data_IF_117543943065
#
_entry.id   IF_117543943065
#
_cell.length_a   1.000
_cell.length_b   1.000
_cell.length_c   1.000
_cell.angle_alpha   90.00
_cell.angle_beta   90.00
_cell.angle_gamma   90.00
#
_symmetry.space_group_name_H-M   'P 1'
#
loop_
_entity.id
_entity.type
_entity.pdbx_description
1 polymer ?
#
# COMPACT_ATOMS: atom_id res chain seq x y z
N UNK A 1 1.85 -10.36 8.72
CA UNK A 1 3.29 -10.71 9.06
C UNK A 1 4.22 -11.67 9.68
N UNK A 2 4.85 -12.43 9.11
CA UNK A 2 5.30 -13.36 10.52
C UNK A 2 6.44 -13.37 11.07
N UNK A 3 6.27 -14.04 12.24
CA UNK A 3 7.10 -13.65 13.14
C UNK A 3 8.42 -14.84 13.13
N UNK A 4 9.81 -13.98 12.93
CA UNK A 4 10.88 -14.74 12.78
C UNK A 4 11.16 -15.36 14.05
N UNK A 5 11.44 -16.65 14.12
CA UNK A 5 11.85 -17.54 15.18
C UNK A 5 13.32 -17.91 14.76
N UNK A 6 13.98 -17.77 16.09
CA UNK A 6 15.62 -18.41 15.54
C UNK A 6 15.71 -19.20 17.17
N UNK A 7 16.21 -20.19 16.55
CA UNK A 7 16.59 -21.65 17.81
C UNK A 7 17.94 -21.64 17.50
N UNK A 8 19.09 -21.34 17.99
CA UNK A 8 20.17 -21.76 17.92
C UNK A 8 20.88 -21.33 16.32
N UNK A 9 20.35 -20.24 16.34
CA UNK A 9 20.56 -19.94 14.63
C UNK A 9 20.05 -20.28 13.59
N UNK A 10 19.44 -21.75 13.53
CA UNK A 10 18.51 -22.00 12.73
C UNK A 10 17.34 -20.93 12.61
N UNK A 11 16.92 -20.48 11.33
CA UNK A 11 15.82 -19.23 10.94
C UNK A 11 14.23 -20.49 10.82
N UNK A 12 13.66 -20.04 11.33
CA UNK A 12 11.72 -20.11 11.23
C UNK A 12 11.18 -19.17 11.31
N UNK A 13 9.93 -19.38 10.55
CA UNK A 13 9.10 -18.55 10.75
C UNK A 13 7.56 -18.81 10.88
N UNK A 14 6.90 -18.21 11.98
CA UNK A 14 5.47 -18.30 12.11
C UNK A 14 4.58 -17.32 11.54
N UNK A 15 3.68 -17.99 10.50
CA UNK A 15 3.19 -17.03 9.45
C UNK A 15 1.49 -17.62 9.53
N UNK A 16 0.46 -15.91 9.68
CA UNK A 16 -0.85 -16.60 10.08
C UNK A 16 -1.32 -17.49 8.33
N UNK A 17 -2.48 -18.14 8.85
CA UNK A 17 -2.85 -18.98 8.01
C UNK A 17 -4.50 -19.04 8.05
N UNK A 18 -4.86 -18.22 9.03
CA UNK A 18 -6.38 -18.59 9.46
C UNK A 18 -7.52 -18.53 8.61
N UNK A 19 -7.25 -17.66 7.21
CA UNK A 19 -8.45 -17.35 6.34
C UNK A 19 -7.89 -18.16 5.06
N UNK A 20 -6.72 -19.40 5.05
CA UNK A 20 -6.00 -19.61 3.85
C UNK A 20 -6.67 -20.85 3.68
N UNK A 21 -7.74 -21.24 3.61
CA UNK A 21 -8.96 -22.96 3.74
C UNK A 21 -7.94 -24.05 3.48
N UNK A 22 -6.63 -23.82 2.83
CA UNK A 22 -5.79 -25.05 2.05
C UNK A 22 -5.55 -25.99 3.33
N UNK A 23 -4.92 -24.73 4.62
CA UNK A 23 -4.81 -25.21 6.07
C UNK A 23 -5.76 -25.40 6.73
N UNK A 24 -5.68 -26.29 7.87
CA UNK A 24 -6.41 -26.84 8.66
C UNK A 24 -5.52 -26.34 10.04
N UNK A 25 -5.27 -24.87 9.91
CA UNK A 25 -4.81 -24.69 11.18
C UNK A 25 -4.69 -22.82 11.12
N UNK A 26 -4.53 -22.30 12.50
CA UNK A 26 -4.58 -20.60 12.52
C UNK A 26 -3.28 -19.99 12.14
N UNK A 27 -1.98 -20.38 12.19
CA UNK A 27 -0.78 -20.66 12.42
C UNK A 27 -0.28 -21.50 11.75
N UNK A 28 1.16 -21.38 11.04
CA UNK A 28 1.80 -22.67 10.58
C UNK A 28 3.76 -21.64 11.00
N UNK A 29 3.93 -22.84 11.84
CA UNK A 29 5.39 -22.79 12.00
C UNK A 29 6.22 -23.40 10.65
N UNK A 30 7.19 -22.47 9.97
CA UNK A 30 7.50 -23.17 8.35
C UNK A 30 9.19 -22.92 8.68
N UNK A 31 9.92 -23.55 8.04
CA UNK A 31 11.63 -22.91 7.82
C UNK A 31 11.16 -23.18 6.58
N UNK A 32 11.99 -21.62 6.27
CA UNK A 32 11.55 -20.97 4.70
C UNK A 32 12.66 -21.59 3.84
N UNK A 33 13.88 -22.19 4.00
CA UNK A 33 14.69 -23.09 2.60
C UNK A 33 14.00 -24.44 2.51
N UNK A 34 12.96 -24.96 3.55
CA UNK A 34 12.54 -26.25 3.30
C UNK A 34 11.25 -26.65 2.95
N UNK A 35 10.76 -25.83 3.02
CA UNK A 35 8.59 -25.47 3.13
C UNK A 35 8.36 -25.20 1.37
N UNK A 36 7.69 -25.95 1.23
CA UNK A 36 7.17 -25.87 0.08
C UNK A 36 5.31 -25.88 -0.26
N UNK A 37 5.20 -25.05 -0.32
CA UNK A 37 3.50 -24.74 0.08
C UNK A 37 2.69 -25.51 -1.34
N UNK A 38 3.39 -25.75 -2.19
CA UNK A 38 2.58 -27.08 -3.26
C UNK A 38 2.51 -27.96 -3.05
N UNK A 39 3.89 -28.44 -2.19
CA UNK A 39 3.89 -29.87 -1.83
C UNK A 39 4.55 -29.97 -0.59
N UNK A 40 3.72 -29.67 0.42
CA UNK A 40 3.77 -29.24 1.99
C UNK A 40 4.15 -30.64 2.50
N UNK A 41 5.41 -31.15 2.45
CA UNK A 41 5.87 -32.34 2.73
C UNK A 41 6.88 -32.53 4.13
N UNK A 42 7.63 -31.20 4.29
CA UNK A 42 8.76 -30.92 4.97
C UNK A 42 9.00 -29.42 5.39
N UNK A 43 9.40 -29.39 6.26
CA UNK A 43 9.45 -27.79 6.61
C UNK A 43 8.42 -26.62 7.66
N UNK A 44 7.29 -27.73 8.02
CA UNK A 44 5.89 -27.13 8.51
C UNK A 44 5.79 -27.91 9.60
N UNK A 45 5.32 -27.15 10.29
CA UNK A 45 4.26 -27.67 11.23
C UNK A 45 2.86 -26.67 11.71
N UNK A 46 1.86 -27.50 11.62
CA UNK A 46 0.16 -26.41 11.89
C UNK A 46 0.31 -25.97 13.41
N UNK A 47 -0.46 -24.88 14.07
CA UNK A 47 -0.54 -24.70 14.83
C UNK A 47 -1.61 -24.03 15.21
N UNK A 48 -2.44 -25.05 15.86
CA UNK A 48 -4.05 -24.90 16.40
C UNK A 48 -4.08 -24.63 17.57
N UNK A 49 -5.78 -23.83 18.18
CA UNK A 49 -6.08 -23.81 19.18
C UNK A 49 -6.06 -25.18 20.28
N UNK A 50 -5.44 -25.02 21.35
CA UNK A 50 -5.02 -26.18 22.26
C UNK A 50 -4.36 -27.20 21.82
N UNK A 51 -3.72 -26.99 20.63
CA UNK A 51 -2.64 -28.44 20.07
C UNK A 51 -1.04 -27.41 20.94
N UNK A 52 -0.80 -27.65 21.85
CA UNK A 52 0.69 -27.16 22.21
C UNK A 52 1.62 -28.13 21.47
N UNK A 53 2.89 -28.06 21.54
CA UNK A 53 3.78 -28.69 20.86
C UNK A 53 5.07 -28.10 21.34
N UNK A 54 6.55 -29.09 21.31
CA UNK A 54 7.01 -29.13 21.86
C UNK A 54 8.60 -29.43 20.61
N UNK A 55 9.24 -28.83 20.20
CA UNK A 55 10.75 -28.54 18.94
C UNK A 55 11.76 -28.47 19.58
N UNK A 56 12.15 -29.52 19.09
CA UNK A 56 13.76 -29.85 19.34
C UNK A 56 14.14 -30.75 18.73
N UNK A 57 15.77 -31.22 18.88
CA UNK A 57 16.34 -32.87 18.20
C UNK A 57 15.74 -33.79 18.52
N UNK A 58 15.34 -34.14 19.73
CA UNK A 58 14.63 -35.33 20.24
C UNK A 58 13.25 -35.27 18.99
N UNK A 59 12.39 -33.68 18.84
CA UNK A 59 11.18 -34.26 18.57
C UNK A 59 11.32 -32.53 16.91
N UNK A 60 11.91 -33.67 16.38
CA UNK A 60 12.48 -32.66 14.95
C UNK A 60 11.19 -31.97 14.04
N UNK A 61 10.02 -32.99 14.31
CA UNK A 61 8.79 -33.20 13.52
C UNK A 61 9.13 -33.07 11.91
N UNK A 62 9.44 -32.00 11.43
CA UNK A 62 9.05 -32.19 9.92
C UNK A 62 10.86 -30.87 9.82
N UNK A 63 11.18 -30.81 10.55
CA UNK A 63 12.07 -30.26 10.52
C UNK A 63 13.65 -30.53 10.50
N UNK A 64 14.33 -29.80 9.54
CA UNK A 64 15.95 -30.35 9.82
C UNK A 64 16.71 -28.99 10.69
N UNK A 65 16.94 -30.18 11.90
CA UNK A 65 17.50 -29.28 12.94
C UNK A 65 19.12 -29.84 13.07
N UNK A 66 20.15 -28.27 13.40
CA UNK A 66 21.45 -28.52 13.48
C UNK A 66 22.04 -29.07 14.50
N UNK A 67 22.28 -29.74 15.60
CA UNK A 67 22.93 -30.49 16.34
C UNK A 67 23.28 -29.07 17.49
N UNK A 68 23.60 -27.97 17.22
CA UNK A 68 23.26 -26.33 18.02
C UNK A 68 21.94 -26.44 18.53
N UNK A 69 20.53 -27.01 18.39
CA UNK A 69 19.70 -26.86 18.71
C UNK A 69 18.89 -27.74 20.03
N UNK A 70 19.28 -27.50 20.98
CA UNK A 70 19.04 -28.44 22.45
C UNK A 70 17.80 -29.12 21.94
N UNK A 71 17.82 -30.85 22.79
CA UNK A 71 16.70 -31.96 22.44
C UNK A 71 15.22 -31.73 22.66
N UNK A 72 15.34 -30.65 23.45
CA UNK A 72 13.93 -29.72 23.77
C UNK A 72 14.72 -28.43 24.34
N UNK A 73 13.91 -27.75 22.82
CA UNK A 73 14.43 -26.30 23.30
C UNK A 73 13.09 -25.22 23.24
N UNK A 74 12.12 -25.64 22.68
CA UNK A 74 10.84 -24.34 23.02
C UNK A 74 9.79 -25.39 22.84
N UNK A 75 8.49 -24.79 23.33
CA UNK A 75 7.02 -25.21 22.92
C UNK A 75 6.56 -23.92 22.96
N UNK A 76 5.75 -24.41 21.81
CA UNK A 76 4.46 -23.01 21.38
C UNK A 76 2.89 -23.68 21.36
N UNK A 77 2.25 -22.83 22.07
CA UNK A 77 0.93 -22.91 22.05
C UNK A 77 0.29 -21.95 21.69
N UNK A 78 -1.08 -22.30 20.91
CA UNK A 78 -2.23 -21.23 20.90
C UNK A 78 -3.02 -21.40 22.10
N UNK A 79 -3.26 -20.48 22.63
CA UNK A 79 -4.55 -20.73 23.97
C UNK A 79 -5.31 -19.40 23.89
N UNK A 80 -6.79 -19.72 23.49
CA UNK A 80 -7.61 -18.27 23.94
C UNK A 80 -7.88 -17.16 22.76
N UNK A 81 -6.69 -17.78 21.52
CA UNK A 81 -6.03 -16.77 19.91
C UNK A 81 -5.04 -16.12 20.51
N UNK A 82 -4.51 -16.54 21.76
CA UNK A 82 -2.94 -16.03 22.01
C UNK A 82 -1.82 -17.15 22.18
N UNK A 83 -1.04 -16.73 20.89
CA UNK A 83 0.06 -17.59 20.76
C UNK A 83 1.01 -17.37 22.05
N UNK A 84 1.54 -18.35 22.48
CA UNK A 84 2.74 -18.55 23.61
C UNK A 84 4.06 -19.29 22.50
N UNK A 85 5.02 -18.26 23.18
CA UNK A 85 6.56 -19.32 22.42
C UNK A 85 6.99 -19.42 23.98
N UNK A 86 7.93 -20.29 24.34
CA UNK A 86 8.35 -20.58 25.62
C UNK A 86 9.66 -21.26 25.20
N UNK A 87 11.10 -20.68 25.64
CA UNK A 87 12.23 -21.55 25.52
C UNK A 87 12.61 -22.33 26.91
N UNK A 88 12.28 -23.67 26.85
CA UNK A 88 12.67 -24.79 27.74
C UNK A 88 13.88 -25.42 28.56
N UNK A 89 14.63 -23.84 28.70
CA UNK A 89 15.39 -23.81 28.79
C UNK A 89 17.08 -24.25 27.88
N UNK A 90 16.78 -23.89 26.79
CA UNK A 90 17.56 -24.10 25.40
C UNK A 90 19.16 -23.49 25.90
N UNK A 91 20.29 -24.38 25.51
CA UNK A 91 22.07 -23.64 25.61
C UNK A 91 21.80 -22.71 24.62
N UNK A 92 21.14 -22.56 23.60
CA UNK A 92 21.51 -21.40 22.68
C UNK A 92 21.00 -20.40 22.83
N UNK A 93 19.49 -20.04 23.65
CA UNK A 93 18.40 -19.29 23.41
C UNK A 93 17.61 -19.67 22.11
N UNK A 94 16.46 -19.49 22.21
CA UNK A 94 15.71 -18.80 21.44
C UNK A 94 15.15 -17.12 21.39
N UNK A 95 15.44 -16.96 20.05
CA UNK A 95 15.22 -15.45 19.58
C UNK A 95 14.11 -14.89 18.68
N UNK A 96 12.91 -14.09 19.27
CA UNK A 96 12.16 -13.64 18.99
C UNK A 96 12.32 -12.45 17.35
N UNK A 97 12.32 -12.08 17.02
CA UNK A 97 12.24 -10.78 16.37
C UNK A 97 10.69 -10.77 15.36
N UNK A 98 9.92 -9.64 15.78
CA UNK A 98 8.98 -9.18 14.58
C UNK A 98 8.95 -8.49 14.37
N UNK A 99 9.36 -8.80 12.75
CA UNK A 99 10.08 -7.90 11.91
C UNK A 99 8.75 -6.71 11.64
N UNK A 100 9.28 -5.43 12.09
CA UNK A 100 8.54 -4.31 11.44
C UNK A 100 9.13 -3.94 10.70
N UNK A 101 9.00 -3.37 9.22
CA UNK A 101 9.72 -2.88 7.97
C UNK A 101 11.04 -2.00 8.53
N UNK A 102 11.83 -1.85 8.88
CA UNK A 102 13.08 -1.00 9.26
C UNK A 102 13.07 -0.14 8.66
N UNK A 103 12.49 0.95 8.79
CA UNK A 103 13.02 2.51 7.93
C UNK A 103 14.54 2.43 7.84
N UNK A 104 14.86 2.84 6.38
CA UNK A 104 15.96 2.91 6.60
C UNK A 104 16.80 4.02 7.39
N UNK A 105 17.84 3.81 7.70
CA UNK A 105 18.27 5.66 8.86
C UNK A 105 18.47 5.99 7.69
N UNK A 106 18.36 7.41 8.70
CA UNK A 106 19.08 8.81 7.91
C UNK A 106 20.23 8.66 6.81
N UNK A 107 21.17 7.97 7.17
CA UNK A 107 22.69 7.70 7.01
C UNK A 107 22.26 6.65 5.82
N UNK A 108 21.14 5.83 5.66
CA UNK A 108 21.22 4.84 4.51
C UNK A 108 20.62 5.18 3.01
N UNK A 109 19.37 6.98 3.64
CA UNK A 109 18.98 7.23 2.99
C UNK A 109 19.50 7.83 1.90
N UNK A 110 20.73 8.75 3.13
CA UNK A 110 21.29 9.59 2.15
C UNK A 110 22.82 8.80 1.89
N UNK A 111 22.97 7.99 2.39
CA UNK A 111 24.29 7.24 1.41
C UNK A 111 23.52 6.51 0.04
N UNK A 112 22.24 6.15 -0.28
CA UNK A 112 21.36 5.42 -1.62
C UNK A 112 21.95 6.54 -2.72
N UNK A 113 22.81 6.04 -3.66
CA UNK A 113 23.21 6.86 -4.90
C UNK A 113 21.52 7.35 -5.21
N UNK A 114 21.48 8.69 -5.74
CA UNK A 114 20.04 9.25 -6.03
C UNK A 114 19.91 8.72 -7.33
N UNK A 115 18.81 7.96 -7.36
CA UNK A 115 18.14 7.01 -8.94
C UNK A 115 18.60 8.62 -9.69
N UNK A 116 18.79 7.97 -11.04
CA UNK A 116 18.81 9.29 -12.52
C UNK A 116 17.19 9.96 -12.41
N UNK A 117 16.12 9.50 -12.36
CA UNK A 117 14.37 10.39 -11.87
C UNK A 117 14.92 11.60 -11.10
N UNK A 118 15.50 11.09 -9.48
CA UNK A 118 15.61 12.36 -8.77
C UNK A 118 16.46 12.90 -8.70
N UNK A 119 17.23 12.89 -9.52
CA UNK A 119 18.04 13.89 -9.76
C UNK A 119 17.68 14.82 -10.72
N UNK A 120 17.08 14.26 -11.92
CA UNK A 120 16.09 14.96 -12.77
C UNK A 120 14.98 15.84 -12.14
N UNK A 121 14.46 15.12 -10.93
CA UNK A 121 13.21 16.19 -10.62
C UNK A 121 14.07 17.26 -9.90
N UNK A 122 14.70 17.18 -8.95
CA UNK A 122 15.80 18.35 -8.66
C UNK A 122 16.44 18.99 -9.07
N UNK A 123 16.55 19.20 -10.29
CA UNK A 123 16.79 19.65 -11.27
C UNK A 123 15.74 20.68 -11.82
N UNK A 124 14.74 19.72 -12.30
CA UNK A 124 13.72 20.43 -12.31
C UNK A 124 13.07 21.63 -11.30
N UNK A 125 13.33 20.84 -10.53
CA UNK A 125 13.02 22.03 -9.12
C UNK A 125 13.89 23.05 -9.06
N UNK A 126 15.06 23.01 -9.01
CA UNK A 126 16.23 24.33 -9.37
C UNK A 126 15.51 24.97 -10.15
N UNK A 127 15.38 24.62 -11.51
CA UNK A 127 14.95 25.40 -12.55
C UNK A 127 13.66 26.61 -12.31
N UNK A 128 12.25 25.60 -11.86
CA UNK A 128 11.30 26.26 -11.47
C UNK A 128 11.43 27.36 -10.51
N UNK A 129 12.49 27.28 -9.20
CA UNK A 129 12.35 27.76 -8.28
C UNK A 129 13.24 29.41 -9.07
N UNK A 130 14.19 29.06 -9.69
CA UNK A 130 14.99 30.35 -10.55
C UNK A 130 14.05 31.11 -11.57
N UNK A 131 13.16 29.93 -12.13
CA UNK A 131 12.01 30.99 -13.15
C UNK A 131 10.90 31.51 -12.52
N UNK A 132 10.34 31.22 -11.03
CA UNK A 132 9.50 31.71 -10.13
C UNK A 132 10.04 32.42 -9.02
N UNK A 133 11.25 32.66 -9.14
CA UNK A 133 11.76 33.31 -7.80
C UNK A 133 11.07 34.78 -7.18
N UNK A 134 10.76 35.57 -8.28
CA UNK A 134 9.94 36.71 -8.21
C UNK A 134 8.36 36.68 -6.88
N UNK A 135 7.53 35.46 -7.37
CA UNK A 135 6.40 34.85 -7.16
C UNK A 135 6.68 33.97 -5.57
N UNK A 136 7.70 33.44 -5.59
CA UNK A 136 8.01 32.56 -4.19
C UNK A 136 8.30 34.02 -3.23
N UNK A 137 9.08 35.09 -3.87
CA UNK A 137 9.59 35.95 -2.39
C UNK A 137 9.05 36.54 -2.18
N UNK A 138 7.49 36.78 -2.94
CA UNK A 138 6.37 37.72 -2.72
C UNK A 138 5.28 37.12 -1.94
N UNK A 139 5.31 35.70 -2.31
CA UNK A 139 4.71 34.56 -1.28
C UNK A 139 5.09 34.35 0.26
N UNK A 140 6.60 34.04 0.01
CA UNK A 140 6.74 34.54 1.40
C UNK A 140 7.04 35.99 2.19
N UNK A 141 7.24 37.15 1.65
CA UNK A 141 7.46 38.67 2.23
C UNK A 141 5.44 38.44 2.60
N UNK A 142 4.57 37.48 2.25
CA UNK A 142 2.94 37.96 2.91
C UNK A 142 3.10 36.73 3.99
N UNK A 143 3.87 36.17 4.31
CA UNK A 143 4.48 35.24 4.80
C UNK A 143 3.36 33.74 4.83
N UNK A 144 3.30 33.20 3.64
CA UNK A 144 2.38 32.55 3.22
C UNK A 144 3.02 30.95 3.19
N UNK A 145 2.79 29.77 3.23
CA UNK A 145 3.12 28.43 3.84
C UNK A 145 3.69 28.09 1.81
N UNK A 146 5.06 28.30 1.55
CA UNK A 146 5.54 27.26 0.70
C UNK A 146 5.23 26.29 0.09
N UNK A 147 5.45 25.08 1.53
CA UNK A 147 5.29 23.92 0.76
C UNK A 147 3.55 23.42 0.34
N UNK A 148 2.92 24.40 0.82
CA UNK A 148 1.31 24.67 -0.54
C UNK A 148 1.42 24.76 -1.62
N UNK A 149 2.36 26.16 -1.80
CA UNK A 149 2.85 26.37 -2.97
C UNK A 149 3.39 25.78 -3.79
N UNK A 150 4.87 24.73 -3.57
CA UNK A 150 5.50 23.94 -4.14
C UNK A 150 4.58 22.65 -4.15
N UNK A 151 3.52 22.50 -3.09
CA UNK A 151 3.13 21.02 -3.69
C UNK A 151 1.80 21.05 -4.92
N UNK A 152 1.32 22.51 -4.96
CA UNK A 152 -0.12 23.05 -5.88
C UNK A 152 1.02 22.66 -7.23
N UNK A 153 2.14 24.04 -7.23
CA UNK A 153 2.11 24.14 -8.93
C UNK A 153 3.67 23.28 -8.96
N UNK A 154 4.09 22.56 -8.35
CA UNK A 154 5.44 21.92 -9.09
C UNK A 154 5.50 20.16 -8.92
N UNK A 155 4.91 20.00 -7.42
CA UNK A 155 4.43 18.17 -7.36
C UNK A 155 3.82 17.88 -8.22
N UNK A 156 2.10 18.82 -8.10
CA UNK A 156 1.22 17.95 -8.45
C UNK A 156 0.60 18.78 -9.75
N UNK A 157 0.95 19.75 -10.53
CA UNK A 157 1.00 20.79 -11.55
C UNK A 157 2.18 20.49 -12.44
N UNK A 158 1.81 21.21 -13.47
CA UNK A 158 2.79 22.17 -14.64
C UNK A 158 2.27 23.34 -14.51
N UNK A 159 2.57 24.27 -13.72
CA UNK A 159 1.67 25.35 -13.95
C UNK A 159 2.22 26.31 -15.58
N UNK A 160 3.62 25.69 -15.64
CA UNK A 160 3.76 26.08 -16.89
C UNK A 160 3.11 25.66 -17.88
N UNK A 161 2.40 24.83 -18.22
CA UNK A 161 1.72 24.19 -19.55
C UNK A 161 0.31 23.40 -19.15
N UNK A 162 -0.69 24.08 -18.64
CA UNK A 162 -1.90 24.33 -17.99
C UNK A 162 -2.77 23.56 -19.03
N UNK A 163 -3.52 21.90 -19.30
CA UNK A 163 -4.06 21.61 -19.87
C UNK A 163 -5.39 22.04 -20.07
N UNK A 164 -5.78 22.59 -18.62
CA UNK A 164 -6.88 22.95 -18.24
C UNK A 164 -6.74 24.60 -17.81
N UNK A 165 -7.92 25.24 -18.52
CA UNK A 165 -7.57 26.64 -18.04
C UNK A 165 -9.24 26.89 -17.63
N UNK A 166 -8.98 27.78 -16.37
CA UNK A 166 -10.19 28.47 -15.89
C UNK A 166 -11.43 29.29 -16.95
N UNK A 167 -10.90 30.16 -17.72
CA UNK A 167 -11.73 30.84 -18.75
C UNK A 167 -11.93 29.93 -19.73
N UNK A 168 -11.65 28.37 -19.73
CA UNK A 168 -12.62 27.65 -20.85
C UNK A 168 -13.82 27.37 -20.39
N UNK A 169 -15.11 27.66 -21.44
CA UNK A 169 -16.11 27.38 -21.04
C UNK A 169 -16.34 25.82 -21.24
N UNK A 170 -15.83 24.77 -21.75
CA UNK A 170 -15.62 23.71 -21.85
C UNK A 170 -14.83 23.02 -20.45
N UNK A 171 -14.27 23.38 -19.78
CA UNK A 171 -13.91 22.89 -18.68
C UNK A 171 -14.74 23.29 -17.76
N UNK A 172 -15.38 24.69 -17.68
CA UNK A 172 -16.89 25.31 -16.77
C UNK A 172 -17.88 23.83 -16.63
N UNK A 173 -17.74 23.95 -17.81
CA UNK A 173 -18.74 22.52 -18.22
C UNK A 173 -19.06 21.20 -17.49
N UNK A 174 -16.99 20.66 -17.96
CA UNK A 174 -16.89 20.00 -17.08
C UNK A 174 -16.81 19.99 -15.89
N UNK A 175 -16.54 20.88 -15.27
CA UNK A 175 -16.37 20.87 -13.77
C UNK A 175 -17.68 20.30 -12.96
N UNK A 176 -18.76 20.93 -13.96
CA UNK A 176 -20.39 20.79 -13.25
C UNK A 176 -20.76 19.37 -13.64
N UNK A 177 -20.52 19.05 -14.41
CA UNK A 177 -20.09 17.27 -14.91
C UNK A 177 -19.72 16.46 -13.68
N UNK A 178 -18.78 16.57 -13.92
CA UNK A 178 -17.60 16.15 -12.66
C UNK A 178 -18.66 15.82 -11.10
N UNK A 179 -18.55 17.19 -10.47
CA UNK A 179 -19.22 17.12 -9.36
C UNK A 179 -20.52 16.64 -9.50
N UNK A 180 -21.40 16.21 -10.41
CA UNK A 180 -22.37 15.41 -10.83
C UNK A 180 -22.19 14.23 -10.72
N UNK A 181 -20.94 13.91 -11.23
CA UNK A 181 -21.02 12.56 -11.28
C UNK A 181 -19.79 11.89 -9.63
N UNK A 182 -19.50 13.15 -8.75
CA UNK A 182 -18.90 12.18 -8.00
C UNK A 182 -19.56 12.34 -6.61
N UNK A 183 -20.66 13.09 -6.62
CA UNK A 183 -22.25 13.28 -6.12
C UNK A 183 -22.80 11.70 -5.98
N UNK A 184 -23.71 11.32 -7.33
CA UNK A 184 -23.72 10.39 -7.59
C UNK A 184 -22.83 8.62 -7.02
N UNK A 185 -21.44 9.27 -7.15
CA UNK A 185 -20.46 8.33 -6.44
C UNK A 185 -20.35 7.63 -5.31
N UNK A 186 -20.90 9.00 -4.17
CA UNK A 186 -21.04 8.95 -3.13
C UNK A 186 -22.17 8.41 -2.79
N UNK A 187 -22.95 8.73 -3.25
CA UNK A 187 -24.57 8.81 -2.94
C UNK A 187 -24.56 6.73 -3.10
N UNK A 188 -23.98 6.08 -4.52
CA UNK A 188 -24.15 4.33 -4.33
C UNK A 188 -23.37 4.03 -3.32
N UNK A 189 -21.54 4.56 -3.32
CA UNK A 189 -21.05 4.16 -1.88
C UNK A 189 -22.06 4.17 -0.72
N UNK A 190 -23.02 4.93 -0.16
CA UNK A 190 -23.61 4.94 0.91
C UNK A 190 -24.59 3.68 0.94
N UNK A 191 -25.40 3.51 -0.42
CA UNK A 191 -25.97 2.96 -0.58
C UNK A 191 -25.55 0.79 -0.26
N UNK A 192 -24.52 0.78 -0.88
CA UNK A 192 -23.68 -0.25 -0.98
C UNK A 192 -23.17 -0.49 0.75
N UNK A 193 -22.63 0.76 1.16
CA UNK A 193 -22.46 0.42 2.84
C UNK A 193 -23.92 0.17 3.34
N UNK A 194 -24.90 0.53 3.55
CA UNK A 194 -26.12 0.36 3.76
C UNK A 194 -26.58 -1.12 3.80
N UNK A 195 -26.52 -1.63 2.33
CA UNK A 195 -26.61 -3.28 1.72
C UNK A 195 -25.77 -4.03 2.89
N UNK A 196 -24.44 -3.49 3.50
CA UNK A 196 -23.80 -4.66 3.95
C UNK A 196 -22.52 -5.07 3.08
N UNK A 197 -21.98 -4.32 2.05
CA UNK A 197 -20.92 -3.94 1.14
C UNK A 197 -20.09 -3.35 2.55
N UNK A 198 -18.33 -4.10 2.41
CA UNK A 198 -17.57 -3.59 3.79
C UNK A 198 -17.03 -2.47 2.99
N UNK A 199 -17.87 -0.93 2.81
CA UNK A 199 -17.26 0.33 2.18
C UNK A 199 -17.99 1.24 2.82
N UNK A 200 -17.10 2.44 3.50
CA UNK A 200 -17.51 3.05 4.21
C UNK A 200 -16.86 4.13 3.68
N UNK A 201 -17.83 5.16 2.76
CA UNK A 201 -17.26 6.38 2.51
C UNK A 201 -17.09 8.01 3.53
N UNK A 202 -16.24 8.96 3.45
CA UNK A 202 -16.08 9.40 4.07
C UNK A 202 -15.64 11.00 3.81
N UNK A 203 -16.48 12.11 3.61
CA UNK A 203 -16.68 13.17 2.99
C UNK A 203 -16.44 14.43 3.84
N UNK A 204 -15.49 15.36 3.66
CA UNK A 204 -14.94 16.26 4.52
C UNK A 204 -14.85 17.48 3.92
N UNK A 205 -16.61 17.96 2.75
CA UNK A 205 -16.17 19.22 1.88
C UNK A 205 -14.88 18.99 0.74
N UNK A 206 -14.03 18.56 0.58
CA UNK A 206 -12.95 18.75 -0.68
C UNK A 206 -12.78 17.20 -1.15
N UNK A 207 -12.75 16.93 -0.33
CA UNK A 207 -12.47 15.11 -0.06
C UNK A 207 -13.44 14.35 -0.10
N UNK A 208 -13.69 13.25 -1.33
CA UNK A 208 -14.26 11.83 -0.76
C UNK A 208 -13.53 10.99 -0.71
N UNK A 209 -13.71 10.43 0.25
CA UNK A 209 -12.65 9.18 0.79
C UNK A 209 -13.50 8.08 0.98
N UNK A 210 -13.02 6.19 0.33
CA UNK A 210 -14.09 5.72 1.07
C UNK A 210 -12.75 4.22 1.81
N UNK A 211 -12.99 3.96 3.11
CA UNK A 211 -12.48 2.99 3.42
C UNK A 211 -13.16 1.63 3.17
N UNK A 212 -12.37 0.79 2.09
CA UNK A 212 -12.07 -0.80 1.58
C UNK A 212 -12.09 -1.59 2.66
N UNK A 213 -12.68 -2.55 2.99
CA UNK A 213 -13.02 -4.06 3.88
C UNK A 213 -12.14 -3.45 5.16
N UNK A 214 -12.64 -2.17 5.60
CA UNK A 214 -12.18 -1.31 7.18
C UNK A 214 -11.04 -0.61 7.05
N UNK A 215 -10.54 -0.02 5.86
CA UNK A 215 -9.40 0.77 5.72
C UNK A 215 -7.91 -0.47 5.70
N UNK A 216 -7.26 0.63 5.30
CA UNK A 216 -5.91 -0.24 5.61
C UNK A 216 -5.20 -0.36 6.73
N UNK A 217 -4.50 -1.04 7.45
CA UNK A 217 -4.44 -1.08 8.94
C UNK A 217 -2.28 -0.95 9.29
N UNK A 218 -2.76 0.18 10.08
CA UNK A 218 -1.72 1.26 10.59
C UNK A 218 -0.73 0.56 11.27
N UNK A 219 -0.21 -0.13 11.06
CA UNK A 219 0.89 -1.61 11.56
C UNK A 219 1.82 -2.26 10.76
N UNK A 220 2.16 -1.56 9.83
CA UNK A 220 3.29 -1.55 8.65
C UNK A 220 3.58 -0.09 7.76
N UNK A 221 4.69 -0.48 7.08
CA UNK A 221 4.64 0.00 6.05
C UNK A 221 3.44 0.83 5.29
N UNK A 222 3.46 1.51 4.95
CA UNK A 222 2.65 1.87 3.95
C UNK A 222 2.32 2.42 2.43
N UNK A 223 1.53 1.60 1.56
CA UNK A 223 1.58 1.50 0.11
C UNK A 223 0.56 2.75 -0.46
N UNK A 224 1.60 3.44 -2.04
CA UNK A 224 -0.04 4.27 -2.51
C UNK A 224 0.64 4.01 -4.17
N UNK A 225 -0.82 3.93 -4.14
CA UNK A 225 -0.46 4.42 -5.90
C UNK A 225 -1.42 5.60 -6.35
N UNK A 226 -0.79 6.18 -6.90
CA UNK A 226 -1.35 8.19 -7.48
C UNK A 226 -2.01 7.68 -9.10
N UNK A 227 -3.21 8.16 -9.35
CA UNK A 227 -3.53 7.90 -10.41
C UNK A 227 -3.80 9.43 -11.13
N UNK A 228 -2.99 9.36 -12.64
CA UNK A 228 -3.21 10.57 -13.03
C UNK A 228 -4.45 10.24 -14.40
N UNK A 229 -5.73 10.35 -14.00
CA UNK A 229 -7.14 10.36 -14.49
C UNK A 229 -7.86 11.55 -15.12
N UNK A 230 -7.92 11.37 -16.46
CA UNK A 230 -9.28 12.40 -17.02
C UNK A 230 -10.39 12.71 -16.17
N UNK A 231 -10.22 13.66 -16.29
CA UNK A 231 -11.12 14.19 -15.59
C UNK A 231 -12.75 13.51 -15.43
N UNK A 232 -13.34 12.99 -17.08
CA UNK A 232 -14.74 12.42 -16.93
C UNK A 232 -14.81 11.47 -17.08
N UNK A 233 -13.42 10.47 -16.13
CA UNK A 233 -13.52 9.15 -15.95
C UNK A 233 -13.17 9.14 -14.45
N UNK A 234 -12.74 9.84 -13.75
CA UNK A 234 -12.68 9.73 -12.14
C UNK A 234 -13.72 9.08 -11.75
N UNK A 235 -15.11 9.53 -11.57
CA UNK A 235 -16.32 8.62 -10.90
C UNK A 235 -16.22 7.19 -11.19
N UNK A 236 -16.18 6.65 -12.57
CA UNK A 236 -16.44 5.44 -13.00
C UNK A 236 -15.16 4.56 -12.60
N UNK A 237 -13.92 5.07 -12.57
CA UNK A 237 -12.09 4.43 -11.98
C UNK A 237 -12.86 4.12 -10.53
N UNK A 238 -12.70 5.23 -9.92
CA UNK A 238 -12.91 5.09 -8.07
C UNK A 238 -13.57 3.74 -8.23
N UNK A 239 -14.95 4.03 -8.22
CA UNK A 239 -16.31 3.43 -8.00
C UNK A 239 -16.20 2.21 -8.58
N UNK A 240 -15.19 1.45 -9.72
CA UNK A 240 -14.81 0.24 -9.80
C UNK A 240 -13.78 -0.11 -9.29
N UNK A 241 -12.33 0.82 -8.68
CA UNK A 241 -11.47 0.35 -8.03
C UNK A 241 -12.44 -0.72 -6.22
N UNK A 242 -12.99 0.74 -5.92
CA UNK A 242 -14.01 0.40 -4.66
C UNK A 242 -14.35 -1.16 -4.66
N UNK A 243 -15.52 -1.49 -5.37
CA UNK A 243 -16.20 -2.58 -5.70
C UNK A 243 -14.60 -3.69 -5.81
N UNK A 244 -13.70 -3.86 -7.08
CA UNK A 244 -13.22 -4.97 -6.91
C UNK A 244 -12.11 -5.22 -6.24
N UNK A 245 -11.64 -4.48 -4.92
CA UNK A 245 -10.87 -4.31 -3.91
C UNK A 245 -11.74 -4.66 -2.69
N UNK A 246 -13.17 -4.58 -2.83
CA UNK A 246 -13.74 -5.04 -1.76
C UNK A 246 -13.99 -6.22 -1.97
N UNK A 247 -14.58 -6.99 -3.37
CA UNK A 247 -14.42 -7.98 -3.72
C UNK A 247 -13.23 -9.03 -3.70
N UNK A 248 -12.18 -8.23 -3.55
CA UNK A 248 -10.80 -8.98 -3.57
C UNK A 248 -10.44 -9.08 -1.99
N UNK A 249 -11.40 -8.65 -1.02
CA UNK A 249 -10.72 -8.01 0.49
C UNK A 249 -10.00 -7.34 0.27
N UNK A 250 -9.25 -6.61 -0.14
CA UNK A 250 -8.19 -5.64 -0.13
C UNK A 250 -8.60 -5.16 1.04
N UNK A 251 -7.74 -4.29 1.95
CA UNK A 251 -7.79 -3.67 2.93
C UNK A 251 -7.13 -2.23 2.71
N UNK A 252 -8.61 -0.96 2.19
CA UNK A 252 -7.27 0.06 1.87
C UNK A 252 -8.05 1.32 1.90
N UNK A 253 -7.77 2.54 1.66
CA UNK A 253 -8.55 4.10 1.95
C UNK A 253 -8.46 4.71 0.31
N UNK A 254 -8.68 4.93 -0.24
CA UNK A 254 -8.66 5.75 -1.41
C UNK A 254 -9.65 7.28 -1.12
N UNK A 255 -9.33 7.83 -2.30
CA UNK A 255 -9.88 9.63 -2.21
C UNK A 255 -9.40 9.80 -3.49
N UNK A 256 -11.03 10.79 -3.80
CA UNK A 256 -10.36 11.75 -4.79
C UNK A 256 -11.47 13.26 -4.55
N UNK A 257 -10.96 13.76 -5.15
CA UNK A 257 -11.96 15.37 -5.06
C UNK A 257 -13.39 15.01 -5.37
N UNK A 258 -13.77 16.20 -4.54
CA UNK A 258 -15.39 16.73 -4.68
C UNK A 258 -15.73 17.31 -5.63
N UNK A 259 -14.88 18.82 -5.95
CA UNK A 259 -15.11 19.65 -7.17
C UNK A 259 -14.37 19.56 -7.91
N UNK A 260 -14.62 19.68 -9.03
CA UNK A 260 -13.99 20.00 -10.04
C UNK A 260 -13.67 21.27 -10.71
N UNK A 261 -12.56 21.69 -11.15
CA UNK A 261 -12.22 23.25 -11.63
C UNK A 261 -10.74 22.67 -12.46
N UNK A 262 -10.20 23.73 -12.54
CA UNK A 262 -9.22 23.39 -13.85
C UNK A 262 -7.53 23.51 -12.52
N UNK A 263 -7.92 23.65 -11.89
CA UNK A 263 -6.63 23.20 -10.33
C UNK A 263 -6.68 21.83 -10.61
N UNK A 264 -8.09 21.28 -10.15
CA UNK A 264 -8.00 19.75 -9.70
C UNK A 264 -7.71 19.12 -11.18
N UNK A 265 -8.36 19.64 -12.37
CA UNK A 265 -7.93 18.41 -13.63
C UNK A 265 -6.76 18.56 -14.09
N UNK A 266 -5.92 19.62 -13.71
CA UNK A 266 -4.38 19.73 -13.70
C UNK A 266 -3.72 18.86 -12.97
N UNK A 267 -4.02 18.19 -11.81
CA UNK A 267 -3.69 17.29 -10.91
C UNK A 267 -3.27 16.46 -11.57
N UNK A 268 -1.77 15.80 -11.01
CA UNK A 268 -1.13 14.53 -11.74
C UNK A 268 -1.62 13.63 -10.74
N UNK A 269 -2.51 13.59 -9.85
CA UNK A 269 -2.79 12.69 -8.22
C UNK A 269 -4.58 12.55 -8.47
N UNK A 270 -5.29 12.72 -9.21
CA UNK A 270 -6.70 12.89 -9.62
C UNK A 270 -7.54 12.00 -8.16
N UNK A 271 -6.66 10.68 -8.17
CA UNK A 271 -7.16 9.72 -7.00
C UNK A 271 -5.98 8.91 -6.79
N UNK A 272 -6.11 8.85 -5.10
CA UNK A 272 -5.16 8.00 -4.74
C UNK A 272 -5.17 6.72 -3.74
N UNK A 273 -4.41 5.67 -3.94
CA UNK A 273 -4.87 4.22 -3.72
C UNK A 273 -4.28 4.65 -2.14
N UNK A 274 -4.41 4.13 -1.14
CA UNK A 274 -3.91 4.03 0.48
C UNK A 274 -3.50 2.64 1.09
N UNK A 275 -2.75 1.80 0.77
CA UNK A 275 -3.22 -0.09 1.24
C UNK A 275 -1.46 0.11 2.06
N UNK A 276 -2.10 -1.42 3.08
CA UNK A 276 -1.03 -2.07 3.98
C UNK A 276 0.23 -2.93 2.28
N UNK A 277 1.72 -2.61 2.65
CA UNK A 277 2.25 -3.07 1.62
C UNK A 277 2.48 -4.46 1.86
N UNK A 278 1.94 -5.30 2.85
CA UNK A 278 1.87 -6.88 2.28
C UNK A 278 0.73 -6.98 1.00
N UNK A 279 -0.25 -6.02 0.89
CA UNK A 279 -1.47 -6.62 -0.03
C UNK A 279 -0.52 -5.86 -1.40
N UNK A 280 0.95 -5.65 -1.70
CA UNK A 280 0.74 -4.71 -3.01
C UNK A 280 1.35 -5.54 -4.16
N UNK A 281 1.13 -7.13 -3.71
CA UNK A 281 0.99 -7.93 -5.52
C UNK A 281 -0.16 -8.46 -5.37
N UNK A 282 -1.35 -8.51 -4.81
CA UNK A 282 -2.70 -8.34 -5.03
C UNK A 282 -3.47 -7.13 -5.30
N UNK A 283 -3.02 -6.00 -4.86
CA UNK A 283 -3.02 -4.63 -5.05
C UNK A 283 -3.05 -4.55 -6.92
N UNK A 284 -1.82 -4.48 -7.17
CA UNK A 284 -1.01 -4.55 -8.76
C UNK A 284 -2.10 -5.34 -9.46
N UNK A 285 -2.16 -6.32 -9.25
CA UNK A 285 -3.20 -7.58 -10.23
C UNK A 285 -4.70 -7.02 -10.36
N UNK A 286 -5.07 -6.42 -9.07
CA UNK A 286 -6.34 -5.72 -9.47
C UNK A 286 -6.21 -4.82 -10.27
N UNK A 287 -5.41 -3.73 -10.25
CA UNK A 287 -4.90 -2.62 -10.80
C UNK A 287 -4.57 -2.79 -12.13
N UNK A 288 -3.90 -3.87 -12.36
CA UNK A 288 -3.46 -4.09 -14.03
C UNK A 288 -4.62 -4.38 -14.68
N UNK A 289 -5.33 -5.25 -14.15
CA UNK A 289 -7.00 -5.14 -15.24
C UNK A 289 -7.85 -4.19 -14.73
N UNK A 290 -7.62 -3.30 -13.67
CA UNK A 290 -8.68 -1.95 -14.23
C UNK A 290 -7.80 -0.75 -15.24
N UNK A 291 -6.78 -1.03 -15.13
CA UNK A 291 -6.17 -0.44 -16.49
C UNK A 291 -6.06 -0.89 -17.64
N UNK A 292 -6.04 -2.47 -18.03
CA UNK A 292 -6.60 -2.69 -19.00
C UNK A 292 -7.72 -2.53 -19.57
N UNK A 293 -8.65 -2.82 -19.21
CA UNK A 293 -10.33 -2.37 -19.36
C UNK A 293 -10.74 -1.21 -19.14
N UNK A 294 -9.72 -0.05 -19.04
CA UNK A 294 -10.13 0.94 -19.18
C UNK A 294 -8.68 2.38 -19.48
N UNK A 295 -8.36 1.95 -20.33
CA UNK A 295 -6.60 2.66 -20.97
C UNK A 295 -6.74 3.93 -21.40
N UNK A 296 -8.28 4.34 -21.59
CA UNK A 296 -8.64 5.29 -22.07
C UNK A 296 -8.32 6.50 -21.32
N UNK A 297 -8.92 6.01 -19.62
CA UNK A 297 -8.82 6.86 -18.64
C UNK A 297 -8.09 7.55 -18.20
N UNK A 298 -6.86 6.97 -18.42
CA UNK A 298 -5.31 7.60 -17.90
C UNK A 298 -4.78 8.58 -18.79
N UNK A 299 -4.42 9.87 -17.95
CA UNK A 299 -3.76 10.62 -18.50
C UNK A 299 -2.24 10.75 -18.95
N UNK A 300 -2.05 10.58 -20.27
CA UNK A 300 -0.51 10.33 -20.59
C UNK A 300 0.28 11.96 -20.20
N UNK A 301 -0.46 12.64 -19.70
CA UNK A 301 0.52 14.07 -19.60
C UNK A 301 1.95 13.93 -18.24
N UNK A 302 1.85 12.86 -17.92
CA UNK A 302 3.30 12.92 -16.82
C UNK A 302 2.37 11.93 -15.48
N UNK A 303 3.68 11.82 -15.09
CA UNK A 303 3.82 10.75 -13.32
C UNK A 303 4.05 11.65 -12.30
N UNK A 304 3.52 11.69 -11.30
CA UNK A 304 3.73 12.44 -9.85
C UNK A 304 5.32 12.58 -9.58
N UNK A 305 5.80 13.24 -9.37
CA UNK A 305 7.43 13.91 -9.04
C UNK A 305 7.38 12.64 -7.82
N UNK A 306 8.92 12.42 -7.75
CA UNK A 306 9.17 11.88 -6.51
C UNK A 306 8.48 10.59 -6.57
N UNK A 307 7.62 9.96 -7.31
CA UNK A 307 6.84 8.34 -6.85
C UNK A 307 7.13 7.64 -8.46
N UNK A 308 7.69 6.65 -8.50
CA UNK A 308 7.92 5.58 -9.00
C UNK A 308 7.16 5.22 -10.45
N UNK A 309 7.32 5.09 -11.55
CA UNK A 309 6.15 4.31 -12.84
C UNK A 309 6.17 3.05 -11.98
N UNK A 310 4.43 2.23 -12.78
CA UNK A 310 4.34 1.36 -11.92
C UNK A 310 4.27 0.21 -13.53
N UNK A 311 5.00 -0.77 -13.40
CA UNK A 311 4.84 -1.85 -14.19
C UNK A 311 4.68 -3.37 -13.75
N UNK A 312 4.01 -3.34 -15.14
CA UNK A 312 3.63 -4.65 -15.09
C UNK A 312 4.36 -5.91 -15.31
N UNK A 313 3.97 -7.36 -14.31
CA UNK A 313 4.53 -8.78 -14.42
C UNK A 313 5.54 -8.99 -15.57
N UNK A 314 5.33 -8.38 -16.51
CA UNK A 314 6.42 -8.44 -17.75
C UNK A 314 7.31 -7.11 -17.80
N UNK A 315 7.55 -6.26 -16.84
CA UNK A 315 8.03 -5.08 -16.72
C UNK A 315 7.51 -3.98 -17.86
N UNK A 316 6.70 -4.32 -18.50
CA UNK A 316 5.91 -3.25 -19.55
C UNK A 316 5.42 -1.45 -18.18
N UNK A 317 5.66 -0.73 -18.98
CA UNK A 317 5.02 0.59 -18.07
C UNK A 317 3.30 0.67 -18.95
N UNK A 318 2.50 1.47 -17.54
CA UNK A 318 1.18 1.28 -17.85
C UNK A 318 0.82 2.39 -16.82
#
# INVERSE_FOLDING_TARGET
>A
MPIEVYIAGKRLQIVDVGNDRRWNADYLLIDPTTFDQMNPTTGYKGIRENEPFILGRNNPLRFELPDTVSRTHLKIELRGGKLTIEDLGSTNGTVLQLEKPKRPSKEQIESQEASPERERVIAEFKEYVKKHQGEIEKELQQGRDLDELFYHDFYNNNIDQPKYREDDAEVQKLAGEYSTQINAVRDNLLREAQGGRALTPIDNGYWLYCNVNGGFRNHAALGRFYFNLKPEHVAQVFSKTAEAFCDAGLHSQMKIPMVGDAEVFNRLDKMVVYFDAEEEQKVLQVLENLYGNNPKAFDETGTSRFTAEVKNQRGEKW
#
